data_IF_587262414307
#
_entry.id   IF_587262414307
#
_cell.length_a   1.000
_cell.length_b   1.000
_cell.length_c   1.000
_cell.angle_alpha   90.00
_cell.angle_beta   90.00
_cell.angle_gamma   90.00
#
_symmetry.space_group_name_H-M   'P 1'
#
loop_
_entity.id
_entity.type
_entity.pdbx_description
1 polymer ?
#
# COMPACT_ATOMS: atom_id res chain seq x y z
N UNK A 1 18.91 4.78 -1.68
CA UNK A 1 18.26 5.77 -3.03
C UNK A 1 17.02 6.17 -3.46
N UNK A 2 16.12 7.20 -2.65
CA UNK A 2 15.23 7.64 -3.39
C UNK A 2 15.18 9.08 -4.27
N UNK A 3 15.23 8.95 -5.81
CA UNK A 3 15.55 9.81 -6.41
C UNK A 3 15.30 10.04 -7.67
N UNK A 4 15.28 8.61 -8.35
CA UNK A 4 14.52 8.65 -9.89
C UNK A 4 13.75 7.60 -10.26
N UNK A 5 12.01 8.22 -9.76
CA UNK A 5 11.38 7.52 -10.64
C UNK A 5 10.21 8.28 -11.31
N UNK A 6 10.38 8.62 -12.84
CA UNK A 6 9.43 9.05 -13.63
C UNK A 6 9.15 10.66 -13.94
N UNK A 7 9.64 10.83 -14.97
CA UNK A 7 9.20 12.28 -15.22
C UNK A 7 7.91 11.86 -15.18
N UNK A 8 6.93 13.07 -14.90
CA UNK A 8 5.22 13.12 -14.95
C UNK A 8 5.03 13.04 -16.46
N UNK A 9 4.12 11.73 -16.32
CA UNK A 9 3.44 11.59 -18.02
C UNK A 9 2.37 12.73 -18.18
N UNK A 10 2.81 13.19 -19.60
CA UNK A 10 1.99 13.70 -20.05
C UNK A 10 0.07 13.82 -19.57
N UNK A 11 -0.53 15.41 -18.95
CA UNK A 11 -1.68 14.87 -18.45
C UNK A 11 -1.81 14.28 -16.79
N UNK A 12 -0.32 14.33 -15.96
CA UNK A 12 -0.76 14.25 -14.47
C UNK A 12 -1.28 14.97 -13.90
N UNK A 13 -1.85 14.66 -12.52
CA UNK A 13 -2.61 15.83 -11.80
C UNK A 13 -2.28 16.21 -10.60
N UNK A 14 -2.73 16.83 -9.94
CA UNK A 14 -2.47 16.70 -8.66
C UNK A 14 -3.12 16.09 -7.67
N UNK A 15 -3.67 14.88 -6.74
CA UNK A 15 -4.02 13.91 -6.45
C UNK A 15 -4.68 14.73 -5.30
N UNK A 16 -4.24 16.08 -4.91
CA UNK A 16 -4.96 17.07 -3.93
C UNK A 16 -5.89 17.62 -3.83
N UNK A 17 -5.37 18.61 -5.57
CA UNK A 17 -6.33 19.95 -5.36
C UNK A 17 -6.89 19.64 -7.16
N UNK A 18 -6.04 18.74 -8.14
CA UNK A 18 -6.52 17.86 -9.33
C UNK A 18 -5.79 18.69 -10.14
N UNK A 19 -5.31 19.96 -9.81
CA UNK A 19 -4.45 20.89 -10.62
C UNK A 19 -3.79 19.80 -11.43
N UNK A 20 -3.85 20.26 -12.93
CA UNK A 20 -2.87 19.33 -14.28
C UNK A 20 -1.62 19.95 -14.12
N UNK A 21 -0.46 19.19 -14.29
CA UNK A 21 1.03 19.57 -14.32
C UNK A 21 0.99 20.37 -15.73
N UNK A 22 1.47 21.65 -15.66
CA UNK A 22 2.20 22.26 -16.86
C UNK A 22 2.94 22.08 -16.77
N UNK A 23 4.06 22.51 -18.13
CA UNK A 23 5.57 22.11 -17.91
C UNK A 23 5.62 23.77 -17.94
N UNK A 24 7.04 23.13 -15.92
CA UNK A 24 7.42 23.98 -15.62
C UNK A 24 7.47 24.03 -14.46
N UNK A 25 6.18 23.70 -14.12
CA UNK A 25 5.44 23.59 -12.22
C UNK A 25 6.12 22.96 -11.76
N UNK A 26 6.28 22.61 -10.50
CA UNK A 26 7.30 21.83 -9.89
C UNK A 26 6.11 20.82 -9.15
N UNK A 27 5.89 19.82 -9.34
CA UNK A 27 5.28 18.37 -8.72
C UNK A 27 6.08 17.06 -8.53
N UNK A 28 6.09 17.14 -7.09
CA UNK A 28 6.63 16.26 -6.48
C UNK A 28 5.84 14.66 -6.37
N UNK A 29 6.81 13.53 -6.84
CA UNK A 29 5.91 12.27 -6.29
C UNK A 29 5.93 11.52 -5.14
N UNK A 30 4.80 11.57 -4.20
CA UNK A 30 5.04 11.22 -3.20
C UNK A 30 4.28 9.01 -3.03
N UNK A 31 5.41 8.57 -2.14
CA UNK A 31 5.36 6.96 -2.50
C UNK A 31 3.84 6.22 -1.96
N UNK A 32 2.95 5.61 -2.87
CA UNK A 32 1.93 5.22 -2.36
C UNK A 32 1.03 5.83 -2.34
N UNK A 33 1.01 7.18 -2.93
CA UNK A 33 0.10 8.89 -2.68
C UNK A 33 0.29 9.42 -4.29
N UNK A 34 1.08 9.71 -5.26
CA UNK A 34 1.40 10.22 -6.48
C UNK A 34 1.83 11.13 -6.33
N UNK A 35 1.28 11.72 -7.65
CA UNK A 35 1.58 13.43 -7.89
C UNK A 35 1.19 14.44 -7.15
N UNK A 36 1.55 15.70 -6.25
CA UNK A 36 1.29 16.31 -5.40
C UNK A 36 1.97 17.96 -6.08
N UNK A 37 1.21 18.92 -6.15
CA UNK A 37 1.70 19.89 -6.37
C UNK A 37 2.32 20.68 -5.25
N UNK A 38 3.59 21.16 -5.76
CA UNK A 38 4.73 22.19 -4.53
C UNK A 38 3.60 22.89 -3.07
N UNK A 39 2.61 23.46 -3.73
CA UNK A 39 1.81 24.09 -2.86
C UNK A 39 0.69 22.90 -1.92
N UNK A 40 0.44 22.40 -2.23
CA UNK A 40 -0.61 21.23 -1.41
C UNK A 40 0.80 20.11 -0.93
N UNK A 41 1.90 19.95 -1.13
CA UNK A 41 2.66 18.92 -0.84
C UNK A 41 3.70 19.99 0.98
N UNK A 42 3.53 21.16 0.79
CA UNK A 42 4.06 21.74 1.71
C UNK A 42 3.41 21.95 3.32
N UNK A 43 1.97 21.46 2.93
CA UNK A 43 0.95 21.34 4.07
C UNK A 43 1.08 20.76 4.50
N UNK A 44 1.19 20.96 6.21
CA UNK A 44 0.90 19.56 7.25
C UNK A 44 -0.17 18.27 7.44
N UNK A 45 0.43 17.62 7.26
CA UNK A 45 -0.34 16.28 7.38
C UNK A 45 0.70 15.26 8.56
N UNK A 46 -0.55 14.71 9.40
CA UNK A 46 -0.69 13.60 10.65
C UNK A 46 0.16 12.26 10.40
N UNK A 47 0.86 11.56 10.90
CA UNK A 47 1.43 10.44 10.57
C UNK A 47 0.29 9.46 11.16
N UNK A 48 -0.43 8.54 10.91
CA UNK A 48 -1.27 7.98 11.48
C UNK A 48 -0.55 6.60 12.16
N UNK A 49 0.67 7.06 12.20
CA UNK A 49 1.65 5.63 13.51
C UNK A 49 1.80 6.11 14.71
N UNK A 50 2.30 7.68 14.90
CA UNK A 50 3.22 8.43 15.63
C UNK A 50 2.58 10.10 16.68
N UNK A 51 1.31 10.39 15.12
CA UNK A 51 0.97 11.50 15.31
C UNK A 51 1.57 13.10 15.16
N UNK A 52 3.10 12.46 14.17
CA UNK A 52 4.03 13.44 13.96
C UNK A 52 3.40 13.98 12.82
N UNK A 53 3.13 15.68 12.51
CA UNK A 53 2.90 16.48 11.61
C UNK A 53 4.10 16.60 10.98
N UNK A 54 4.03 15.93 9.86
CA UNK A 54 5.21 16.27 8.50
C UNK A 54 4.66 17.36 7.47
N UNK A 55 5.43 17.82 6.59
CA UNK A 55 4.98 17.91 5.48
C UNK A 55 4.31 16.95 4.68
N UNK A 56 3.19 17.19 3.88
CA UNK A 56 2.78 16.23 2.89
C UNK A 56 3.55 15.71 2.23
N UNK A 57 4.31 16.21 1.44
CA UNK A 57 5.94 15.25 0.04
C UNK A 57 6.97 14.74 1.24
N UNK A 58 6.86 14.65 2.62
CA UNK A 58 8.05 13.98 2.59
C UNK A 58 7.22 12.42 3.22
N UNK A 59 5.52 12.67 3.62
CA UNK A 59 4.93 11.18 3.56
C UNK A 59 5.31 9.87 2.90
N UNK A 60 4.54 8.95 3.15
CA UNK A 60 4.77 7.57 2.49
C UNK A 60 3.48 7.08 2.66
N UNK A 61 2.81 6.63 1.61
CA UNK A 61 1.32 5.39 1.93
C UNK A 61 2.00 4.26 1.81
N UNK A 62 1.66 3.45 3.10
CA UNK A 62 2.02 2.29 3.01
C UNK A 62 0.99 1.69 3.55
N UNK A 63 0.32 0.55 2.87
CA UNK A 63 -1.39 -0.23 3.38
C UNK A 63 -2.30 0.78 4.04
N UNK A 64 -2.73 1.77 2.80
CA UNK A 64 -3.73 2.93 3.43
C UNK A 64 -3.15 3.36 4.33
N UNK A 65 -2.24 3.57 5.43
CA UNK A 65 -2.29 4.42 5.83
C UNK A 65 -0.94 5.40 5.77
N UNK A 66 -0.87 6.50 6.14
CA UNK A 66 -0.08 7.74 5.99
C UNK A 66 0.89 7.78 7.26
N UNK A 67 2.35 7.49 6.57
CA UNK A 67 3.53 7.70 7.48
C UNK A 67 4.03 8.48 7.34
N UNK A 68 4.87 9.04 8.09
CA UNK A 68 6.57 9.98 8.01
C UNK A 68 7.20 8.54 7.41
N UNK A 69 8.21 9.19 7.34
CA UNK A 69 9.66 8.68 6.86
C UNK A 69 9.87 7.72 7.63
N UNK A 70 10.09 7.68 8.64
CA UNK A 70 10.68 7.21 10.04
C UNK A 70 9.61 5.60 10.40
N UNK A 71 8.32 5.85 10.86
CA UNK A 71 7.55 5.15 10.66
C UNK A 71 7.69 4.22 9.53
N UNK A 72 7.67 4.72 8.40
CA UNK A 72 7.47 3.92 6.92
C UNK A 72 8.52 2.96 7.07
N UNK A 73 10.21 3.37 7.11
CA UNK A 73 11.38 2.43 7.41
C UNK A 73 11.05 1.63 8.33
N UNK A 74 10.94 1.87 9.49
CA UNK A 74 10.37 0.99 10.62
C UNK A 74 9.31 -0.50 10.15
N UNK A 75 8.09 0.08 9.82
CA UNK A 75 7.19 -0.86 9.14
C UNK A 75 7.53 -1.60 8.20
N UNK A 76 8.52 -0.70 7.13
CA UNK A 76 9.23 -1.58 6.26
C UNK A 76 10.38 -3.30 6.76
N UNK A 77 10.95 -2.54 7.17
CA UNK A 77 11.60 -3.64 8.27
C UNK A 77 11.32 -4.29 9.13
N UNK A 78 10.68 -3.89 9.80
CA UNK A 78 10.17 -4.67 11.14
C UNK A 78 8.39 -5.15 10.88
N UNK A 79 7.31 -4.73 10.13
CA UNK A 79 6.39 -5.13 9.80
C UNK A 79 6.13 -6.42 9.44
N UNK A 80 5.25 -7.01 9.72
CA UNK A 80 4.35 -8.36 9.32
C UNK A 80 4.54 -8.40 7.55
N UNK A 81 5.46 -9.50 6.98
CA UNK A 81 5.88 -9.90 5.77
C UNK A 81 4.55 -10.71 5.00
N UNK A 82 4.31 -11.39 6.07
CA UNK A 82 3.23 -12.74 5.44
C UNK A 82 1.74 -12.75 6.68
N UNK A 83 0.71 -12.87 6.66
CA UNK A 83 -0.55 -12.99 7.31
C UNK A 83 -1.03 -13.89 7.40
N UNK A 84 -2.10 -14.78 7.86
CA UNK A 84 -3.10 -16.16 7.80
C UNK A 84 -4.01 -15.44 8.44
N UNK A 85 -5.07 -16.09 7.76
CA UNK A 85 -6.66 -15.90 8.07
C UNK A 85 -7.11 -17.35 7.59
N UNK A 86 -8.01 -18.08 8.70
CA UNK A 86 -9.03 -19.14 8.06
C UNK A 86 -10.66 -18.25 8.05
N UNK A 87 -10.88 -19.10 7.19
CA UNK A 87 -11.95 -18.92 6.62
C UNK A 87 -13.07 -20.24 6.18
N UNK A 88 -14.09 -20.26 6.99
CA UNK A 88 -14.68 -21.01 7.08
C UNK A 88 -16.21 -21.40 5.56
N UNK A 89 -15.97 -22.22 4.50
CA UNK A 89 -16.60 -22.29 3.05
C UNK A 89 -16.59 -24.00 3.29
N UNK A 90 -17.61 -24.45 2.52
CA UNK A 90 -17.95 -25.60 2.28
C UNK A 90 -17.34 -26.09 1.09
N UNK A 91 -16.58 -24.87 0.44
CA UNK A 91 -15.97 -25.44 -1.48
C UNK A 91 -15.23 -24.62 -0.99
N UNK A 92 -14.17 -24.82 -2.11
CA UNK A 92 -12.97 -24.03 -2.75
C UNK A 92 -13.45 -22.27 -3.62
N UNK A 93 -14.48 -22.60 -4.31
CA UNK A 93 -14.79 -21.32 -4.98
C UNK A 93 -15.16 -19.69 -3.90
N UNK A 94 -15.87 -20.76 -3.07
CA UNK A 94 -16.71 -19.39 -2.16
C UNK A 94 -15.76 -19.30 -1.04
N UNK A 95 -14.62 -20.38 -0.49
CA UNK A 95 -13.42 -19.97 -0.06
C UNK A 95 -12.74 -18.83 -0.45
N UNK A 96 -12.16 -19.03 -2.10
CA UNK A 96 -11.41 -18.31 -2.46
C UNK A 96 -12.21 -16.86 -2.74
N UNK A 97 -13.44 -16.89 -3.26
CA UNK A 97 -14.17 -15.12 -2.99
C UNK A 97 -13.88 -14.51 -1.75
N UNK A 98 -14.44 -15.41 -0.52
CA UNK A 98 -13.95 -14.90 0.69
C UNK A 98 -12.55 -14.56 0.85
N UNK A 99 -11.66 -15.41 0.41
CA UNK A 99 -10.30 -14.82 0.60
C UNK A 99 -9.61 -14.01 -0.14
N UNK A 100 -10.32 -12.90 -1.21
CA UNK A 100 -9.89 -12.17 -2.47
C UNK A 100 -10.64 -10.94 -1.61
N UNK A 101 -11.42 -11.19 -0.67
CA UNK A 101 -12.30 -9.90 -0.40
C UNK A 101 -12.12 -9.61 1.22
N UNK A 102 -11.64 -10.64 2.13
CA UNK A 102 -10.93 -10.48 2.96
C UNK A 102 -9.49 -10.45 2.68
N UNK A 103 -9.02 -9.96 2.01
CA UNK A 103 -7.61 -9.40 1.92
C UNK A 103 -7.05 -8.42 2.70
N UNK A 104 -6.04 -8.62 3.71
CA UNK A 104 -5.95 -7.25 4.59
C UNK A 104 -4.79 -6.41 3.43
N UNK A 105 -5.03 -5.35 3.91
CA UNK A 105 -4.82 -3.99 3.42
C UNK A 105 -2.97 -4.00 2.94
N UNK A 106 -2.84 -3.94 1.77
CA UNK A 106 -1.70 -4.25 1.29
C UNK A 106 -0.79 -5.20 1.17
N UNK A 107 -1.68 -6.56 1.14
CA UNK A 107 -1.24 -7.96 1.08
C UNK A 107 -2.23 -7.98 -0.32
N UNK A 108 -1.25 -9.23 -0.11
CA UNK A 108 -1.69 -10.28 -1.83
C UNK A 108 -1.92 -11.75 -1.72
N UNK A 109 -3.33 -12.21 -2.02
CA UNK A 109 -2.75 -13.47 -1.55
C UNK A 109 -2.03 -14.33 -2.18
N UNK A 110 -1.42 -15.41 -1.49
CA UNK A 110 -0.46 -16.00 -2.56
C UNK A 110 -0.72 -17.67 -2.24
N UNK A 111 -1.51 -17.98 -1.42
CA UNK A 111 -1.84 -19.62 -1.19
C UNK A 111 -3.53 -19.89 -0.49
N UNK A 112 -3.90 -20.84 -0.59
CA UNK A 112 -5.00 -21.29 -0.23
C UNK A 112 -5.60 -22.75 -0.12
N UNK A 113 -5.14 -23.23 1.17
CA UNK A 113 -5.37 -24.59 1.50
C UNK A 113 -6.60 -25.16 2.77
N UNK A 114 -6.88 -26.73 2.06
CA UNK A 114 -7.91 -26.53 3.43
C UNK A 114 -7.06 -27.54 4.34
N UNK A 115 -7.30 -27.09 5.60
CA UNK A 115 -6.71 -27.75 6.61
C UNK A 115 -7.14 -28.94 6.90
N UNK A 116 -5.88 -29.16 6.70
CA UNK A 116 -5.95 -31.52 7.22
C UNK A 116 -6.94 -31.39 8.13
N UNK A 117 -7.13 -31.03 8.94
CA UNK A 117 -7.84 -31.13 10.25
C UNK A 117 -9.47 -30.67 10.36
N UNK A 118 -10.10 -30.52 8.77
CA UNK A 118 -11.47 -29.98 8.85
C UNK A 118 -11.77 -30.14 7.06
N UNK A 119 -13.29 -30.27 7.22
CA UNK A 119 -13.88 -30.19 6.19
C UNK A 119 -14.39 -29.04 5.11
N UNK A 120 -14.22 -27.89 6.22
CA UNK A 120 -14.72 -26.60 6.04
C UNK A 120 -13.85 -25.63 6.37
N UNK A 121 -12.85 -25.86 6.74
CA UNK A 121 -11.37 -24.82 7.52
C UNK A 121 -10.62 -24.37 6.35
N UNK A 122 -10.78 -23.60 5.79
CA UNK A 122 -9.90 -22.70 4.85
C UNK A 122 -8.78 -21.87 5.63
N UNK A 123 -7.35 -22.25 4.74
CA UNK A 123 -6.63 -21.53 5.38
C UNK A 123 -5.80 -20.79 4.44
N UNK A 124 -5.88 -19.31 4.82
CA UNK A 124 -5.67 -17.99 3.54
C UNK A 124 -4.31 -17.52 3.74
N UNK A 125 -3.67 -18.33 2.89
CA UNK A 125 -2.06 -17.13 3.12
C UNK A 125 -1.42 -15.91 2.20
N UNK A 126 -1.00 -15.10 2.91
CA UNK A 126 -1.13 -13.37 2.22
C UNK A 126 0.16 -13.06 2.56
N UNK A 127 1.25 -12.47 1.20
CA UNK A 127 2.14 -11.96 1.17
C UNK A 127 2.39 -10.43 0.84
N UNK A 128 3.41 -9.47 1.97
CA UNK A 128 2.99 -8.23 1.28
C UNK A 128 3.15 -7.70 0.08
N UNK A 129 2.16 -6.73 -0.25
CA UNK A 129 2.65 -6.80 -1.70
C UNK A 129 3.98 -6.11 -2.62
N UNK A 130 4.64 -5.51 -1.66
CA UNK A 130 6.33 -4.86 -2.05
C UNK A 130 6.76 -6.16 -2.20
N UNK A 131 6.69 -7.24 -1.44
CA UNK A 131 7.31 -8.20 -1.28
C UNK A 131 7.30 -9.63 -2.96
N UNK A 132 5.81 -9.01 -2.63
CA UNK A 132 5.60 -10.00 -4.02
C UNK A 132 5.59 -9.65 -5.10
N UNK A 133 5.48 -8.33 -5.43
CA UNK A 133 5.97 -7.56 -6.70
C UNK A 133 7.51 -7.45 -7.45
N UNK A 134 8.29 -8.13 -6.11
CA UNK A 134 9.61 -8.02 -5.91
C UNK A 134 9.92 -9.67 -6.51
N UNK A 135 9.31 -10.06 -6.29
CA UNK A 135 9.36 -11.80 -7.11
C UNK A 135 9.16 -11.68 -8.09
N UNK A 136 7.63 -10.99 -8.80
CA UNK A 136 7.65 -11.48 -10.10
C UNK A 136 8.31 -10.63 -11.25
N UNK A 137 9.02 -9.81 -10.32
CA UNK A 137 9.72 -8.55 -12.15
C UNK A 137 11.20 -9.48 -11.80
#
# INVERSE_FOLDING_TARGET
>A
MLGHLSKPEAGASCRVCGKEMRKGEQFHYITGFGYVCHSCGIQGVECDSCGAKVRRMTLTVLRGRSLCLTCYRRERETGEKRAMREIKSADIQSALGMALESAPEGFKLIGLRLKTSSKDMWQAEYEREDIFEMRCS
#
